data_IF_874440764070
#
_entry.id   IF_874440764070
#
_cell.length_a   1.000
_cell.length_b   1.000
_cell.length_c   1.000
_cell.angle_alpha   90.00
_cell.angle_beta   90.00
_cell.angle_gamma   90.00
#
_symmetry.space_group_name_H-M   'P 1'
#
loop_
_entity.id
_entity.type
_entity.pdbx_description
1 polymer ?
#
# COMPACT_ATOMS: atom_id res chain seq x y z
N UNK A 1 -9.39 14.26 -36.74
CA UNK A 1 -9.94 12.85 -36.25
C UNK A 1 -8.88 12.11 -35.55
N UNK A 2 -7.28 11.84 -36.35
CA UNK A 2 -6.41 11.14 -35.94
C UNK A 2 -5.68 11.96 -34.68
N UNK A 3 -5.01 13.53 -34.91
CA UNK A 3 -4.83 14.52 -33.86
C UNK A 3 -5.53 14.34 -32.90
N UNK A 4 -7.37 14.28 -32.83
CA UNK A 4 -8.02 14.61 -31.25
C UNK A 4 -8.01 13.54 -30.60
N UNK A 5 -7.90 11.95 -31.19
CA UNK A 5 -7.88 10.11 -30.75
C UNK A 5 -6.76 10.10 -30.27
N UNK A 6 -5.18 10.97 -30.72
CA UNK A 6 -3.83 10.91 -29.77
C UNK A 6 -4.30 11.67 -28.98
N UNK A 7 -4.88 13.04 -28.80
CA UNK A 7 -4.72 14.01 -27.30
C UNK A 7 -5.45 13.07 -26.49
N UNK A 8 -7.05 12.84 -26.52
CA UNK A 8 -7.71 11.93 -25.67
C UNK A 8 -7.10 10.58 -25.54
N UNK A 9 -6.30 9.62 -26.00
CA UNK A 9 -5.63 8.74 -25.27
C UNK A 9 -3.71 9.48 -24.45
N UNK A 10 -3.40 10.52 -25.17
CA UNK A 10 -2.61 10.80 -23.96
C UNK A 10 -2.74 11.95 -22.92
N UNK A 11 -4.24 11.90 -22.29
CA UNK A 11 -4.96 12.07 -21.43
C UNK A 11 -5.34 11.11 -20.53
N UNK A 12 -5.80 10.23 -21.30
CA UNK A 12 -5.92 8.65 -20.42
C UNK A 12 -5.08 8.24 -20.10
N UNK A 13 -3.70 8.15 -20.23
CA UNK A 13 -2.39 7.47 -19.53
C UNK A 13 -1.83 8.69 -18.34
N UNK A 14 -2.01 10.49 -18.39
CA UNK A 14 -1.48 11.10 -17.78
C UNK A 14 -3.10 10.66 -16.65
N UNK A 15 -3.80 10.66 -16.56
CA UNK A 15 -4.87 10.16 -15.90
C UNK A 15 -4.77 9.16 -15.16
N UNK A 16 -4.40 7.61 -15.48
CA UNK A 16 -4.18 6.52 -14.67
C UNK A 16 -3.15 6.46 -14.11
N UNK A 17 -1.86 7.52 -14.86
CA UNK A 17 -0.51 7.42 -13.84
C UNK A 17 -0.78 8.49 -12.52
N UNK A 18 -1.66 9.85 -12.43
CA UNK A 18 -2.47 10.59 -11.60
C UNK A 18 -3.02 9.85 -11.04
N UNK A 19 -4.20 8.81 -10.77
CA UNK A 19 -4.66 8.20 -9.88
C UNK A 19 -3.79 7.19 -9.10
N UNK A 20 -2.71 6.43 -9.98
CA UNK A 20 -1.98 6.20 -9.27
C UNK A 20 -1.06 6.31 -8.14
N UNK A 21 -0.42 7.68 -8.37
CA UNK A 21 0.10 8.36 -7.55
C UNK A 21 -0.17 8.97 -6.52
N UNK A 22 -2.24 9.70 -6.59
CA UNK A 22 -2.71 10.07 -5.68
C UNK A 22 -3.36 9.14 -4.76
N UNK A 23 -3.41 7.94 -5.60
CA UNK A 23 -3.65 6.76 -4.30
C UNK A 23 -2.44 5.81 -3.47
N UNK A 24 -1.53 6.26 -4.17
CA UNK A 24 0.06 5.90 -3.16
C UNK A 24 0.15 6.61 -2.00
N UNK A 25 0.03 8.38 -2.38
CA UNK A 25 0.30 9.52 -1.23
C UNK A 25 -0.69 8.88 -0.41
N UNK A 26 -2.15 8.82 -0.74
CA UNK A 26 -3.14 8.65 0.19
C UNK A 26 -3.08 7.37 1.30
N UNK A 27 -2.58 6.52 0.90
CA UNK A 27 -1.92 5.33 1.61
C UNK A 27 -0.61 5.67 2.56
N UNK A 28 0.08 6.20 1.88
CA UNK A 28 1.28 6.62 2.81
C UNK A 28 0.66 7.63 4.22
N UNK A 29 -0.57 8.44 3.33
CA UNK A 29 -0.44 9.60 4.60
C UNK A 29 -1.53 8.71 5.67
N UNK A 30 -2.38 7.71 5.35
CA UNK A 30 -3.30 7.44 6.60
C UNK A 30 -2.72 6.19 7.01
N UNK A 31 -1.65 5.68 6.49
CA UNK A 31 -1.27 4.25 6.82
C UNK A 31 0.33 4.72 7.25
N UNK A 32 0.88 4.43 5.76
CA UNK A 32 2.27 4.23 6.23
C UNK A 32 3.09 5.04 7.17
N UNK A 33 2.82 6.51 7.11
CA UNK A 33 3.44 7.11 7.79
C UNK A 33 2.87 7.51 9.13
N UNK A 34 1.43 6.60 9.45
CA UNK A 34 1.39 6.70 10.89
C UNK A 34 2.31 4.86 11.33
N UNK A 35 2.37 4.05 10.59
CA UNK A 35 2.79 2.87 10.79
C UNK A 35 4.21 3.26 11.08
N UNK A 36 5.11 3.66 10.33
CA UNK A 36 6.53 4.20 10.68
C UNK A 36 6.67 4.71 12.17
N UNK A 37 5.59 5.14 12.46
CA UNK A 37 5.63 6.44 13.62
C UNK A 37 5.62 5.53 14.74
N UNK A 38 4.63 4.43 14.38
CA UNK A 38 4.26 3.64 15.29
C UNK A 38 5.80 2.87 15.72
N UNK A 39 6.09 2.40 15.24
CA UNK A 39 7.68 1.25 14.70
C UNK A 39 8.90 2.49 15.36
N UNK A 40 8.93 3.94 15.22
CA UNK A 40 9.98 4.81 16.24
C UNK A 40 9.24 4.64 17.40
N UNK A 41 8.02 4.81 17.59
CA UNK A 41 7.47 4.94 18.53
C UNK A 41 8.51 4.51 20.52
N UNK A 42 9.31 5.28 20.97
CA UNK A 42 10.08 5.27 22.47
C UNK A 42 8.85 4.62 23.73
N UNK A 43 7.59 5.04 23.79
CA UNK A 43 6.48 4.61 24.71
C UNK A 43 5.57 3.83 24.13
N UNK A 44 5.09 3.11 24.85
CA UNK A 44 3.78 2.11 24.37
C UNK A 44 2.71 2.42 23.98
N UNK A 45 2.19 3.68 24.94
CA UNK A 45 0.94 4.76 24.44
C UNK A 45 1.50 5.30 22.95
N UNK A 46 2.31 5.60 22.89
CA UNK A 46 2.63 6.85 21.25
C UNK A 46 2.49 5.65 20.56
N UNK A 47 3.07 4.33 20.69
CA UNK A 47 3.06 3.07 19.99
C UNK A 47 1.11 2.29 19.39
N UNK A 48 0.55 2.54 20.62
CA UNK A 48 -0.62 2.32 20.46
C UNK A 48 -1.19 3.17 19.97
N UNK A 49 -1.36 4.60 19.99
CA UNK A 49 -2.02 5.69 19.14
C UNK A 49 -1.71 5.55 17.71
N UNK A 50 -0.46 5.65 17.55
CA UNK A 50 -0.52 5.85 15.91
C UNK A 50 -0.54 4.60 15.36
N UNK A 51 -0.46 3.19 15.67
CA UNK A 51 -0.99 1.89 15.27
C UNK A 51 -2.49 1.68 14.97
N UNK A 52 -3.04 2.12 16.24
CA UNK A 52 -4.28 2.77 16.27
C UNK A 52 -5.24 3.04 15.01
N UNK A 53 -4.13 4.37 14.76
CA UNK A 53 -4.83 5.49 13.81
C UNK A 53 -4.37 4.30 12.35
N UNK A 54 -3.53 3.73 12.24
CA UNK A 54 -3.21 2.85 11.31
C UNK A 54 -4.11 1.86 10.49
N UNK A 55 -4.41 0.88 11.98
CA UNK A 55 -5.34 0.20 12.13
C UNK A 55 -6.83 0.34 11.48
N UNK A 56 -7.14 1.35 12.16
CA UNK A 56 -8.43 2.21 12.01
C UNK A 56 -8.88 2.79 10.84
N UNK A 57 -7.87 3.17 10.07
CA UNK A 57 -8.01 3.73 8.58
C UNK A 57 -8.10 2.58 7.22
N UNK A 58 -7.11 1.39 7.43
CA UNK A 58 -7.69 -0.38 7.02
C UNK A 58 -8.83 -0.40 7.30
N UNK A 59 -9.61 -0.74 8.52
CA UNK A 59 -10.92 -0.84 8.13
C UNK A 59 -11.60 -0.25 7.74
N UNK A 60 -11.77 1.53 7.80
CA UNK A 60 -12.39 2.11 7.38
C UNK A 60 -12.42 2.12 5.38
N UNK A 61 -11.41 1.79 4.74
CA UNK A 61 -10.83 1.87 3.59
C UNK A 61 -11.04 0.18 3.26
N UNK A 62 -11.50 -0.42 3.79
CA UNK A 62 -11.95 -1.78 3.80
C UNK A 62 -10.67 -2.65 3.24
N UNK A 63 -9.35 -2.37 4.14
CA UNK A 63 -8.11 -3.23 3.35
C UNK A 63 -7.90 -4.35 4.13
N UNK A 64 -8.82 -5.02 4.90
CA UNK A 64 -8.60 -6.26 5.91
C UNK A 64 -8.46 -7.78 5.39
N UNK A 65 -8.64 -7.66 4.31
CA UNK A 65 -8.44 -8.90 3.43
C UNK A 65 -8.32 -9.22 2.28
N UNK A 66 -8.13 -10.09 1.58
CA UNK A 66 -8.13 -10.34 0.03
C UNK A 66 -6.63 -10.65 -0.24
N UNK A 67 -6.24 -10.48 -1.75
CA UNK A 67 -4.77 -10.29 -2.32
C UNK A 67 -4.80 -9.18 -3.27
N UNK A 68 -3.74 -8.36 -3.10
CA UNK A 68 -3.17 -7.02 -4.07
C UNK A 68 -3.06 -7.53 -5.04
N UNK A 69 -2.59 -9.00 -5.59
CA UNK A 69 -2.43 -9.89 -6.69
C UNK A 69 -3.54 -10.02 -7.58
N UNK A 70 -3.77 -9.84 -8.96
CA UNK A 70 -4.25 -10.35 -9.71
C UNK A 70 -4.43 -11.60 -10.18
N UNK A 71 -3.47 -12.45 -10.81
CA UNK A 71 -3.35 -13.39 -10.88
C UNK A 71 -2.41 -14.72 -9.93
N UNK A 72 -1.18 -14.54 -9.15
CA UNK A 72 -0.68 -15.30 -8.65
C UNK A 72 -1.21 -15.04 -7.06
N UNK A 73 -1.90 -15.22 -6.20
CA UNK A 73 -1.74 -15.18 -4.42
C UNK A 73 -0.47 -15.26 -4.09
N UNK A 74 0.36 -14.33 -4.00
CA UNK A 74 1.57 -14.65 -3.33
C UNK A 74 1.92 -14.44 -1.64
N UNK A 75 2.39 -14.91 -0.70
CA UNK A 75 1.79 -14.61 0.76
C UNK A 75 2.90 -12.82 1.41
N UNK A 76 3.47 -12.32 0.27
CA UNK A 76 3.61 -11.01 -0.18
C UNK A 76 2.40 -9.61 0.05
N UNK A 77 1.42 -10.60 -0.61
CA UNK A 77 0.47 -10.27 -1.27
C UNK A 77 -0.83 -10.26 -0.46
N UNK A 78 -0.76 -10.90 0.57
CA UNK A 78 -1.70 -11.41 1.80
C UNK A 78 -2.07 -10.28 2.52
N UNK A 79 -3.42 -9.36 2.32
CA UNK A 79 -3.98 -8.65 2.90
C UNK A 79 -4.29 -8.67 4.56
N UNK A 80 -4.61 -9.74 4.73
CA UNK A 80 -5.68 -10.56 5.80
C UNK A 80 -4.10 -11.09 6.78
N UNK A 81 -3.12 -11.42 6.03
CA UNK A 81 -1.85 -11.81 7.08
C UNK A 81 -1.85 -10.68 7.69
N UNK A 82 -1.20 -9.77 6.59
CA UNK A 82 -0.72 -8.54 7.14
C UNK A 82 -1.44 -7.49 8.23
N UNK A 83 -2.79 -7.47 8.21
CA UNK A 83 -3.44 -7.02 8.85
C UNK A 83 -3.54 -7.33 10.25
N UNK A 84 -4.34 -8.93 10.10
CA UNK A 84 -4.01 -9.85 11.12
C UNK A 84 -2.50 -9.64 12.08
N UNK A 85 -1.76 -9.05 11.69
CA UNK A 85 -0.35 -9.86 12.56
C UNK A 85 -0.54 -7.86 12.92
N UNK A 86 -0.62 -6.59 12.32
CA UNK A 86 -1.05 -5.27 13.32
C UNK A 86 -1.73 -4.90 13.88
N UNK A 87 -3.07 -5.95 13.63
CA UNK A 87 -4.70 -5.49 15.02
C UNK A 87 -3.71 -6.81 15.98
N UNK A 88 -2.87 -8.09 16.00
CA UNK A 88 -2.54 -8.40 16.73
C UNK A 88 -1.51 -8.11 17.85
N UNK A 89 -0.65 -7.12 17.17
CA UNK A 89 0.24 -6.24 17.86
C UNK A 89 -0.23 -4.96 18.35
N UNK A 90 -1.43 -4.84 18.11
CA UNK A 90 -2.18 -3.34 18.59
C UNK A 90 -3.18 -3.96 19.98
N UNK A 91 -3.69 -5.52 20.13
CA UNK A 91 -3.77 -5.99 20.72
C UNK A 91 -2.77 -6.37 21.81
N UNK A 92 -1.49 -6.45 21.82
CA UNK A 92 -0.37 -6.85 23.07
C UNK A 92 -0.48 -5.30 22.96
N UNK A 93 0.03 -4.08 22.55
CA UNK A 93 0.11 -2.96 23.62
C UNK A 93 -1.39 -2.61 24.41
N UNK A 94 -2.53 -3.03 24.02
CA UNK A 94 -3.25 -3.08 24.46
C UNK A 94 -3.23 -3.50 26.23
N UNK A 95 -2.83 -4.53 25.91
CA UNK A 95 -2.80 -5.56 27.24
C UNK A 95 -1.72 -5.17 28.37
N UNK A 96 -0.75 -4.18 28.09
CA UNK A 96 0.25 -3.79 28.88
C UNK A 96 0.09 -3.08 30.35
N UNK A 97 0.64 -3.18 31.01
CA UNK A 97 -0.37 -2.74 32.51
C UNK A 97 1.07 -1.43 32.82
N UNK A 98 0.18 -0.63 33.99
CA UNK A 98 1.21 0.32 34.49
C UNK A 98 2.56 -0.45 34.93
N UNK A 99 2.17 -1.30 35.73
CA UNK A 99 3.21 -1.91 36.69
C UNK A 99 4.26 -3.06 35.51
N UNK A 100 3.63 -2.74 34.32
CA UNK A 100 4.78 -4.22 33.03
C UNK A 100 6.10 -3.54 33.46
N UNK A 101 7.03 -4.20 33.29
CA UNK A 101 8.61 -3.81 33.59
C UNK A 101 9.06 -3.09 32.47
N UNK A 102 9.78 -2.51 32.73
CA UNK A 102 10.70 -0.81 31.33
C UNK A 102 11.24 -2.29 30.31
N UNK A 103 11.88 -3.54 31.03
CA UNK A 103 12.14 -4.72 29.97
C UNK A 103 11.24 -5.24 28.93
N UNK A 104 9.92 -5.36 29.59
CA UNK A 104 8.72 -5.69 29.11
C UNK A 104 8.76 -5.09 27.57
N UNK A 105 8.33 -3.60 28.25
CA UNK A 105 7.76 -2.97 27.53
C UNK A 105 8.92 -2.35 26.56
N UNK A 106 10.38 -2.52 26.59
CA UNK A 106 10.84 -2.39 25.62
C UNK A 106 10.96 -3.74 24.47
N UNK A 107 10.86 -4.47 24.87
CA UNK A 107 11.01 -5.96 24.10
C UNK A 107 9.08 -5.96 23.42
N UNK A 108 8.33 -5.62 23.54
CA UNK A 108 6.87 -5.02 22.94
C UNK A 108 7.44 -4.59 21.62
N UNK A 109 7.57 -3.36 22.00
CA UNK A 109 8.48 -2.45 20.84
C UNK A 109 9.00 -2.70 19.88
N UNK A 110 10.20 -3.57 20.72
CA UNK A 110 11.41 -4.35 19.36
C UNK A 110 10.32 -4.95 18.62
N UNK A 111 9.51 -5.51 18.93
CA UNK A 111 8.51 -6.66 18.62
C UNK A 111 7.94 -6.01 17.85
N UNK A 112 6.86 -4.95 18.10
CA UNK A 112 6.42 -4.07 17.26
C UNK A 112 6.92 -3.38 15.66
N UNK A 113 8.31 -3.13 15.77
CA UNK A 113 9.42 -2.95 15.78
C UNK A 113 9.58 -3.65 14.07
N UNK A 114 10.10 -4.95 14.41
CA UNK A 114 10.16 -5.99 13.58
C UNK A 114 8.73 -6.43 12.75
N UNK A 115 7.95 -6.26 13.12
CA UNK A 115 6.60 -6.19 12.08
C UNK A 115 6.17 -5.36 11.78
N UNK A 116 6.46 -4.35 11.79
CA UNK A 116 6.45 -3.34 10.90
C UNK A 116 7.26 -3.00 9.92
N UNK A 117 8.46 -3.08 10.01
CA UNK A 117 9.91 -2.68 9.87
C UNK A 117 10.43 -4.55 8.81
N UNK A 118 10.90 -4.29 7.47
CA UNK A 118 11.53 -4.85 6.37
C UNK A 118 13.06 -4.47 6.64
N UNK A 119 14.13 -5.33 6.59
CA UNK A 119 15.50 -4.88 5.93
C UNK A 119 15.38 -4.70 4.85
N UNK A 120 15.41 -3.46 4.34
CA UNK A 120 15.82 -3.14 2.75
C UNK A 120 17.09 -2.65 2.46
N UNK A 121 17.56 -2.86 1.20
CA UNK A 121 18.53 -2.73 0.61
C UNK A 121 18.95 -0.82 0.82
N UNK A 122 18.11 -0.28 1.34
CA UNK A 122 17.96 1.23 1.51
C UNK A 122 17.57 1.68 2.65
N UNK A 123 17.70 0.99 3.44
CA UNK A 123 17.39 1.15 5.52
C UNK A 123 16.22 0.44 5.40
N UNK A 124 15.59 0.57 6.72
CA UNK A 124 14.30 0.01 7.57
C UNK A 124 12.87 0.65 6.56
N UNK A 125 12.39 0.26 5.43
CA UNK A 125 11.38 -0.09 5.25
C UNK A 125 9.92 -0.56 5.60
N UNK A 126 9.09 0.37 5.60
CA UNK A 126 7.53 -0.39 5.91
C UNK A 126 7.29 -1.76 5.33
N UNK A 127 6.88 -2.83 6.11
CA UNK A 127 6.32 -4.14 5.62
C UNK A 127 5.03 -3.82 5.13
N UNK A 128 4.81 -3.78 3.51
CA UNK A 128 3.52 -3.60 3.27
C UNK A 128 3.04 -4.46 2.00
N UNK A 129 1.77 -4.73 2.26
CA UNK A 129 1.79 -5.96 0.73
C UNK A 129 1.93 -5.26 -0.48
N UNK A 130 2.72 -5.31 -1.78
CA UNK A 130 2.98 -4.76 -3.01
C UNK A 130 1.63 -4.43 -3.42
N UNK A 131 1.60 -3.13 -4.00
CA UNK A 131 0.34 -2.87 -4.68
C UNK A 131 -0.96 -2.42 -3.41
N UNK A 132 -0.88 -2.19 -2.60
CA UNK A 132 -1.89 -2.14 -1.44
C UNK A 132 -2.62 -0.82 -1.71
N UNK A 133 -1.36 0.01 -2.13
CA UNK A 133 -2.07 1.52 -2.07
C UNK A 133 -3.16 1.77 -3.01
N UNK A 134 -3.17 0.68 -4.19
CA UNK A 134 -4.17 0.53 -5.22
C UNK A 134 -5.65 -0.82 -4.96
N UNK A 135 -5.51 -1.05 -4.30
CA UNK A 135 -6.37 -2.26 -3.63
C UNK A 135 -7.82 -1.30 -3.22
N UNK A 136 -8.82 -1.82 -3.16
CA UNK A 136 -9.05 -3.09 -4.35
C UNK A 136 -9.53 -3.23 -5.91
N UNK A 137 -9.11 -1.78 -6.20
CA UNK A 137 -9.65 -1.46 -7.98
C UNK A 137 -8.08 -2.03 -8.38
N UNK A 138 -6.91 -2.66 -8.01
CA UNK A 138 -5.77 -3.25 -8.77
C UNK A 138 -6.04 -4.01 -9.91
N UNK A 139 -7.08 -4.89 -10.32
CA UNK A 139 -7.61 -5.19 -11.12
C UNK A 139 -8.13 -4.03 -12.56
N UNK A 140 -8.77 -3.03 -12.01
CA UNK A 140 -9.61 -1.98 -12.86
C UNK A 140 -8.53 -1.11 -13.39
N UNK A 141 -7.26 -1.04 -12.53
CA UNK A 141 -6.58 -0.29 -13.08
C UNK A 141 -5.26 -0.74 -13.64
N UNK A 142 -4.93 -2.38 -13.61
CA UNK A 142 -4.18 -2.86 -14.42
C UNK A 142 -4.91 -3.11 -15.64
N UNK A 143 -6.33 -3.53 -15.93
CA UNK A 143 -6.79 -3.35 -17.15
C UNK A 143 -6.61 -2.02 -18.34
N UNK A 144 -6.99 -1.00 -17.29
CA UNK A 144 -6.88 0.40 -17.83
C UNK A 144 -5.29 0.17 -18.74
N UNK A 145 -4.68 0.19 -17.63
CA UNK A 145 -3.12 0.42 -18.36
C UNK A 145 -2.97 -0.58 -19.55
N UNK A 146 -3.66 -1.62 -19.51
CA UNK A 146 -3.15 -2.53 -20.58
C UNK A 146 -4.13 -1.69 -21.65
N UNK A 147 -5.22 -1.50 -21.91
CA UNK A 147 -6.11 -1.32 -22.81
C UNK A 147 -5.02 0.16 -23.11
N UNK A 148 -4.67 1.35 -22.61
CA UNK A 148 -3.53 2.52 -22.55
C UNK A 148 -2.57 1.63 -23.75
N UNK A 149 -1.65 0.35 -23.26
CA UNK A 149 -0.94 -0.24 -23.98
C UNK A 149 -0.80 -0.29 -25.50
N UNK A 150 -2.09 -1.44 -25.23
CA UNK A 150 -3.10 -1.93 -26.72
C UNK A 150 -3.48 -0.54 -27.99
N UNK A 151 -3.60 0.29 -27.19
CA UNK A 151 -4.24 1.49 -28.30
C UNK A 151 -2.89 1.92 -28.82
N UNK A 152 -1.69 2.31 -28.03
CA UNK A 152 -0.59 2.93 -28.25
C UNK A 152 0.39 2.26 -28.86
N UNK A 153 0.02 0.97 -28.97
CA UNK A 153 0.82 -0.33 -29.81
C UNK A 153 -0.15 -0.29 -31.27
N UNK A 154 -1.50 -0.26 -31.00
CA UNK A 154 -2.15 0.30 -32.38
C UNK A 154 -2.39 0.97 -33.43
N UNK A 155 -2.78 2.25 -32.50
CA UNK A 155 -1.96 3.82 -33.19
C UNK A 155 -0.32 3.69 -33.80
N UNK A 156 0.63 3.30 -33.72
CA UNK A 156 2.26 3.33 -33.80
C UNK A 156 1.94 2.24 -35.05
N UNK A 157 1.26 0.99 -35.13
CA UNK A 157 0.94 0.28 -36.23
C UNK A 157 0.14 0.81 -37.42
N UNK A 158 -0.88 1.55 -37.06
CA UNK A 158 -1.77 2.41 -38.04
C UNK A 158 -0.77 3.44 -38.54
N UNK A 159 -0.26 4.86 -38.04
CA UNK A 159 0.18 5.80 -38.57
C UNK A 159 1.69 5.18 -39.75
N UNK A 160 2.13 3.34 -39.46
CA UNK A 160 3.49 3.55 -40.25
C UNK A 160 2.74 3.04 -41.00
N UNK A 161 1.62 2.30 -41.42
CA UNK A 161 0.68 1.83 -42.42
C UNK A 161 -0.14 2.58 -43.56
N UNK A 162 0.16 3.85 -43.02
CA UNK A 162 -0.06 4.99 -43.76
C UNK A 162 0.66 5.60 -44.44
N UNK A 163 1.65 4.99 -44.05
CA UNK A 163 3.48 6.25 -44.81
C UNK A 163 3.60 4.94 -45.75
N UNK A 164 3.00 4.34 -46.21
CA UNK A 164 3.08 3.22 -47.71
C UNK A 164 2.29 3.13 -48.28
#
# INVERSE_FOLDING_TARGET
MKTILAVIFELSVLLWAGVRVVNSIQFDRNVGGYLKRAADSNTVELAKKNLGVAVKSLEENRLMSGYTSILWRTPDEDIEFWYTNLKASLGELDRVQPDTSQLERTNILIKLCETILDQGESGPKITTPKGISVFPNNMALALWGILNCVFAVAFWVASRLNDF
#
